data_IF_321849817397
#
_entry.id   IF_321849817397
#
_cell.length_a   1.000
_cell.length_b   1.000
_cell.length_c   1.000
_cell.angle_alpha   90.00
_cell.angle_beta   90.00
_cell.angle_gamma   90.00
#
_symmetry.space_group_name_H-M   'P 1'
#
loop_
_entity.id
_entity.type
_entity.pdbx_description
1 polymer ?
#
# COMPACT_ATOMS: atom_id res chain seq x y z
N UNK A 1 8.98 -21.80 -10.74
CA UNK A 1 9.22 -20.37 -11.27
C UNK A 1 9.63 -20.08 -9.81
N UNK A 2 10.98 -19.26 -9.97
CA UNK A 2 11.59 -18.27 -9.15
C UNK A 2 11.15 -17.48 -8.29
N UNK A 3 11.35 -16.99 -6.84
CA UNK A 3 10.40 -16.01 -6.07
C UNK A 3 10.25 -14.90 -6.23
N UNK A 4 10.89 -13.99 -7.70
CA UNK A 4 10.91 -12.98 -7.70
C UNK A 4 9.73 -12.58 -9.02
N UNK A 5 9.29 -14.15 -9.42
CA UNK A 5 8.14 -13.42 -10.44
C UNK A 5 7.14 -13.65 -9.78
N UNK A 6 7.03 -14.28 -8.71
CA UNK A 6 5.71 -14.16 -7.73
C UNK A 6 5.71 -12.80 -7.03
N UNK A 7 6.82 -12.20 -6.23
CA UNK A 7 6.81 -10.78 -5.84
C UNK A 7 6.42 -9.89 -7.68
N UNK A 8 7.09 -9.65 -8.43
CA UNK A 8 6.66 -9.09 -9.84
C UNK A 8 5.53 -9.07 -10.01
N UNK A 9 4.68 -10.42 -9.97
CA UNK A 9 2.95 -10.19 -10.30
C UNK A 9 2.24 -9.77 -9.26
N UNK A 10 3.10 -9.44 -7.87
CA UNK A 10 2.24 -8.68 -6.82
C UNK A 10 2.16 -7.58 -7.14
N UNK A 11 3.32 -6.68 -7.67
CA UNK A 11 4.08 -5.25 -8.01
C UNK A 11 2.66 -5.14 -8.80
N UNK A 12 2.88 -5.81 -10.29
CA UNK A 12 1.52 -5.58 -11.06
C UNK A 12 0.11 -5.51 -10.71
N UNK A 13 0.09 -6.53 -9.98
CA UNK A 13 -1.68 -6.51 -9.49
C UNK A 13 -1.79 -5.31 -8.20
N UNK A 14 -0.89 -4.76 -7.14
CA UNK A 14 -1.22 -3.71 -6.71
C UNK A 14 -0.95 -2.65 -7.45
N UNK A 15 -0.04 -2.13 -8.59
CA UNK A 15 0.11 -1.32 -9.78
C UNK A 15 -1.61 -1.10 -10.16
N UNK A 16 -2.07 -1.95 -11.25
CA UNK A 16 -3.44 -2.02 -12.03
C UNK A 16 -4.69 -1.69 -10.61
N UNK A 17 -4.36 -1.97 -9.11
CA UNK A 17 -5.19 -1.86 -8.07
C UNK A 17 -5.16 -0.33 -7.89
N UNK A 18 -4.13 -0.17 -7.34
CA UNK A 18 -4.68 1.20 -7.51
C UNK A 18 -4.42 2.29 -8.40
N UNK A 19 -4.14 2.32 -9.46
CA UNK A 19 -4.01 2.95 -10.66
C UNK A 19 -6.31 2.95 -11.03
N UNK A 20 -6.81 1.95 -10.72
CA UNK A 20 -8.45 1.54 -10.61
C UNK A 20 -8.62 2.32 -10.25
N UNK A 21 -8.08 2.47 -8.13
CA UNK A 21 -9.04 3.28 -7.03
C UNK A 21 -8.91 4.62 -7.26
N UNK A 22 -7.64 5.03 -7.86
CA UNK A 22 -7.21 6.59 -7.82
C UNK A 22 -8.09 7.34 -9.18
N UNK A 23 -8.22 6.49 -10.47
CA UNK A 23 -8.58 6.88 -11.15
C UNK A 23 -10.87 6.91 -11.23
N UNK A 24 -11.25 6.17 -10.36
CA UNK A 24 -12.81 6.16 -10.10
C UNK A 24 -12.38 7.41 -8.85
N UNK A 25 -11.63 7.93 -8.25
CA UNK A 25 -12.04 9.01 -7.42
C UNK A 25 -11.18 10.20 -7.56
N UNK A 26 -10.48 10.22 -8.33
CA UNK A 26 -9.16 11.31 -9.27
C UNK A 26 -10.03 13.00 -8.65
N UNK A 27 -11.04 13.00 -9.01
CA UNK A 27 -11.34 14.58 -8.83
C UNK A 27 -11.56 14.74 -7.39
N UNK A 28 -11.61 13.62 -6.64
CA UNK A 28 -12.56 13.54 -5.39
C UNK A 28 -11.14 13.99 -4.33
N UNK A 29 -10.04 13.49 -4.39
CA UNK A 29 -8.57 13.07 -4.26
C UNK A 29 -7.84 14.37 -3.73
N UNK A 30 -7.89 15.61 -4.92
CA UNK A 30 -7.40 16.07 -5.49
C UNK A 30 -5.92 16.23 -5.94
N UNK A 31 -5.03 17.24 -4.81
CA UNK A 31 -3.28 17.25 -5.46
C UNK A 31 -2.69 16.37 -4.03
N UNK A 32 -3.04 15.80 -3.48
CA UNK A 32 -2.84 15.32 -2.36
C UNK A 32 -2.91 13.54 -3.02
N UNK A 33 -3.97 13.31 -3.08
CA UNK A 33 -3.97 12.02 -4.05
C UNK A 33 -3.25 11.61 -5.31
N UNK A 34 -3.24 12.82 -6.36
CA UNK A 34 -2.47 12.80 -7.25
C UNK A 34 -0.82 12.61 -7.12
N UNK A 35 -0.38 13.04 -5.93
CA UNK A 35 1.04 13.45 -5.23
C UNK A 35 0.95 11.88 -4.93
N UNK A 36 0.22 11.71 -3.91
CA UNK A 36 0.17 10.01 -3.22
C UNK A 36 0.61 9.18 -3.90
N UNK A 37 -0.55 8.90 -5.01
CA UNK A 37 -0.71 7.75 -6.11
C UNK A 37 0.53 7.79 -6.66
N UNK A 38 1.21 8.92 -7.39
CA UNK A 38 2.59 9.00 -8.13
C UNK A 38 3.54 8.65 -7.55
N UNK A 39 3.78 8.81 -6.42
CA UNK A 39 5.14 8.59 -5.15
C UNK A 39 4.87 6.93 -4.57
N UNK A 40 3.62 6.57 -4.87
CA UNK A 40 3.25 4.52 -4.39
C UNK A 40 3.35 4.19 -5.95
N UNK A 41 3.04 4.71 -6.91
CA UNK A 41 3.74 3.75 -8.24
C UNK A 41 5.16 3.92 -8.37
N UNK A 42 5.56 4.44 -8.27
CA UNK A 42 7.37 4.66 -8.39
C UNK A 42 8.12 4.07 -7.73
N UNK A 43 7.23 4.13 -6.08
CA UNK A 43 7.70 2.84 -4.93
C UNK A 43 7.55 1.58 -5.80
N UNK A 44 6.59 1.40 -6.23
CA UNK A 44 6.33 -0.17 -6.11
C UNK A 44 7.22 -0.95 -7.27
N UNK A 45 8.28 0.45 -8.06
CA UNK A 45 9.50 0.13 -9.30
C UNK A 45 10.84 -0.18 -7.75
N UNK A 46 10.58 -0.53 -6.96
CA UNK A 46 11.96 -0.52 -6.17
C UNK A 46 11.62 -1.86 -4.89
N UNK A 47 10.52 -2.50 -5.16
CA UNK A 47 9.86 -3.57 -4.79
C UNK A 47 10.41 -4.84 -5.61
N UNK A 48 10.05 -4.66 -6.56
CA UNK A 48 10.12 -6.38 -7.59
C UNK A 48 11.48 -6.40 -8.83
N UNK A 49 12.48 -5.46 -7.88
CA UNK A 49 13.83 -5.43 -9.21
C UNK A 49 14.95 -6.20 -7.98
N UNK A 50 15.88 -6.96 -9.04
CA UNK A 50 16.80 -7.49 -8.13
C UNK A 50 17.31 -6.89 -6.56
N UNK A 51 17.64 -7.89 -6.03
CA UNK A 51 18.16 -7.21 -3.96
C UNK A 51 19.29 -6.67 -4.36
N UNK A 52 19.38 -5.36 -3.92
CA UNK A 52 20.48 -4.12 -4.47
C UNK A 52 20.82 -3.43 -3.36
N UNK A 53 21.84 -3.38 -2.62
CA UNK A 53 22.22 -2.72 -1.50
C UNK A 53 22.77 -1.39 -2.03
N UNK A 54 22.02 -0.39 -2.24
CA UNK A 54 22.45 0.28 -3.22
C UNK A 54 23.10 1.65 -1.85
N UNK A 55 24.40 2.02 -1.51
CA UNK A 55 25.09 3.13 0.20
C UNK A 55 24.92 2.27 1.18
N UNK A 56 24.92 0.55 0.67
CA UNK A 56 24.72 -0.15 2.15
C UNK A 56 22.95 -0.13 2.78
N UNK A 57 22.05 0.41 2.08
CA UNK A 57 20.90 0.38 2.28
C UNK A 57 19.68 -0.87 1.42
N UNK A 58 18.99 -1.36 2.15
CA UNK A 58 18.02 -2.60 1.46
C UNK A 58 16.99 -1.43 0.49
N UNK A 59 17.47 -1.42 -1.03
CA UNK A 59 16.16 -0.91 -2.05
C UNK A 59 14.99 -1.53 -1.53
N UNK A 60 14.91 -2.59 -1.28
CA UNK A 60 13.33 -3.32 -0.98
C UNK A 60 13.07 -2.62 0.87
N UNK A 61 13.84 -2.45 1.57
CA UNK A 61 12.99 -1.29 2.41
C UNK A 61 12.97 0.15 2.50
N UNK A 62 13.66 0.41 1.34
CA UNK A 62 13.47 2.25 0.85
C UNK A 62 12.08 1.55 0.48
N UNK A 63 11.80 1.33 -0.53
CA UNK A 63 10.93 0.97 -1.30
C UNK A 63 9.64 1.13 -0.38
N UNK A 64 9.35 -0.28 0.24
CA UNK A 64 8.36 -0.22 1.01
C UNK A 64 7.69 0.60 2.26
N UNK A 65 9.19 1.01 2.56
CA UNK A 65 9.16 2.09 3.36
C UNK A 65 8.38 3.59 2.62
N UNK A 66 8.69 3.86 1.25
CA UNK A 66 7.97 4.95 0.50
C UNK A 66 6.64 4.78 0.28
N UNK A 67 6.72 3.51 -0.25
CA UNK A 67 5.34 3.13 -0.54
C UNK A 67 4.39 3.15 0.48
N UNK A 68 4.43 3.03 2.01
CA UNK A 68 3.93 2.58 3.25
C UNK A 68 3.55 4.51 3.52
N UNK A 69 4.69 5.07 3.40
CA UNK A 69 4.12 7.01 3.47
C UNK A 69 3.19 7.36 2.24
N UNK A 70 3.83 6.62 1.14
CA UNK A 70 2.31 7.11 0.12
C UNK A 70 1.28 6.59 0.07
N UNK A 71 0.93 5.32 0.50
CA UNK A 71 -0.09 4.98 0.98
C UNK A 71 -1.13 5.57 2.01
N UNK A 72 -0.18 5.74 2.96
CA UNK A 72 -0.93 6.87 4.15
C UNK A 72 -1.29 7.87 3.76
N UNK A 73 -0.45 8.88 2.67
CA UNK A 73 -1.08 10.10 2.21
C UNK A 73 -2.05 10.01 1.41
N UNK A 74 -2.46 8.82 0.76
CA UNK A 74 -3.34 8.58 -0.13
C UNK A 74 -4.94 8.26 1.01
N UNK A 75 -4.28 7.39 1.29
CA UNK A 75 -5.72 6.73 2.99
C UNK A 75 -6.09 8.34 3.69
N UNK A 76 -4.93 9.17 4.02
CA UNK A 76 -5.68 10.64 4.14
C UNK A 76 -6.43 11.39 3.09
N UNK A 77 -5.69 11.50 1.67
CA UNK A 77 -6.67 12.42 0.86
C UNK A 77 -7.70 11.68 0.53
N UNK A 78 -7.87 10.42 0.98
CA UNK A 78 -9.70 9.54 0.57
C UNK A 78 -10.40 10.10 1.61
N UNK A 79 -10.04 10.02 3.00
CA UNK A 79 -10.60 9.94 4.13
C UNK A 79 -11.22 11.65 4.44
N UNK A 80 -9.94 12.08 4.09
CA UNK A 80 -10.42 13.91 3.89
C UNK A 80 -11.08 14.30 3.13
N UNK A 81 -11.55 13.94 1.51
CA UNK A 81 -12.65 13.72 0.85
C UNK A 81 -14.03 13.19 1.16
N UNK A 82 -14.14 12.16 2.48
CA UNK A 82 -14.93 11.72 2.35
C UNK A 82 -15.89 10.49 1.97
N UNK A 83 -14.86 10.03 0.43
CA UNK A 83 -14.71 9.48 -0.26
C UNK A 83 -15.27 7.76 0.30
N UNK A 84 -16.34 6.95 0.41
CA UNK A 84 -16.99 5.99 0.63
C UNK A 84 -16.68 4.51 -0.32
N UNK A 85 -15.97 3.30 0.81
CA UNK A 85 -16.06 3.05 1.60
C UNK A 85 -14.93 3.75 2.46
N UNK A 86 -15.41 3.70 4.01
CA UNK A 86 -13.81 4.15 4.43
C UNK A 86 -12.90 2.82 5.04
N UNK A 87 -13.29 1.88 4.92
CA UNK A 87 -12.75 0.77 5.01
C UNK A 87 -11.40 0.28 4.40
N UNK A 88 -10.91 0.39 3.15
CA UNK A 88 -9.29 0.65 2.65
C UNK A 88 -8.62 1.36 3.18
N UNK A 89 -9.14 2.73 3.34
CA UNK A 89 -8.21 3.24 3.88
C UNK A 89 -7.43 3.21 5.26
N UNK A 90 -8.51 2.78 5.94
CA UNK A 90 -8.55 2.06 7.41
C UNK A 90 -7.41 0.68 7.81
N UNK A 91 -7.98 0.46 6.50
CA UNK A 91 -6.57 -1.08 6.63
C UNK A 91 -5.17 -0.74 5.94
N UNK A 92 -4.86 0.52 5.38
CA UNK A 92 -3.62 0.51 4.85
C UNK A 92 -2.85 1.45 6.11
N UNK A 93 -4.16 2.26 6.97
CA UNK A 93 -3.21 2.89 8.23
C UNK A 93 -3.35 1.78 9.10
N UNK A 94 -3.83 0.65 9.57
CA UNK A 94 -3.48 -0.06 10.30
C UNK A 94 -2.71 -0.96 9.90
N UNK A 95 -2.03 -1.50 8.41
CA UNK A 95 -1.06 -1.89 8.24
C UNK A 95 0.42 -0.73 8.56
N UNK A 96 0.47 -0.11 8.60
CA UNK A 96 1.72 1.01 8.58
C UNK A 96 1.83 0.88 10.34
N UNK A 97 0.92 1.12 11.39
CA UNK A 97 0.67 0.98 12.37
C UNK A 97 1.03 -0.63 13.28
N UNK A 98 0.79 -1.52 12.46
CA UNK A 98 1.09 -3.10 12.64
C UNK A 98 2.47 -3.71 12.44
N UNK A 99 3.07 -2.76 11.53
CA UNK A 99 4.03 -2.97 10.62
C UNK A 99 5.38 -2.16 11.98
N UNK A 100 5.03 -0.88 12.14
CA UNK A 100 5.57 0.01 12.88
C UNK A 100 5.67 -0.38 14.60
N UNK A 101 4.28 0.09 15.13
CA UNK A 101 4.27 0.11 16.59
C UNK A 101 4.19 -1.34 17.29
N UNK A 102 3.65 -2.41 16.21
CA UNK A 102 3.84 -3.51 16.84
C UNK A 102 5.34 -4.43 16.87
N UNK A 103 5.86 -3.90 16.09
CA UNK A 103 7.65 -4.02 15.70
C UNK A 103 8.26 -3.94 16.90
N UNK A 104 7.82 -2.69 17.77
CA UNK A 104 8.38 -2.31 19.13
C UNK A 104 8.02 -2.81 20.23
N UNK A 105 6.76 -3.29 19.93
CA UNK A 105 6.58 -4.28 21.52
C UNK A 105 7.56 -5.01 21.90
N UNK A 106 7.34 -5.70 22.97
CA UNK A 106 8.10 -6.71 23.93
C UNK A 106 7.40 -8.01 23.02
N UNK A 107 8.23 -9.00 23.03
CA UNK A 107 8.25 -10.28 22.50
C UNK A 107 7.13 -11.07 23.37
N UNK A 108 5.94 -12.20 22.57
CA UNK A 108 6.16 -12.26 21.15
C UNK A 108 5.54 -11.36 20.56
N UNK A 109 4.79 -9.96 20.43
CA UNK A 109 4.26 -9.25 19.75
C UNK A 109 4.92 -9.07 18.17
N UNK A 110 6.28 -8.00 17.95
CA UNK A 110 6.78 -8.02 17.02
C UNK A 110 6.91 -9.61 15.99
N UNK A 111 6.93 -10.35 16.33
CA UNK A 111 6.55 -11.48 15.36
C UNK A 111 5.34 -11.62 14.46
N UNK A 112 4.39 -11.20 15.06
CA UNK A 112 2.95 -11.12 14.25
C UNK A 112 2.89 -9.62 13.55
N UNK A 113 4.04 -8.66 13.86
CA UNK A 113 3.46 -6.99 13.26
C UNK A 113 3.46 -6.94 11.50
N UNK A 114 4.42 -8.10 11.43
CA UNK A 114 4.46 -8.03 9.80
C UNK A 114 3.54 -8.54 8.90
N UNK A 115 2.93 -9.59 9.71
CA UNK A 115 2.06 -10.76 8.97
C UNK A 115 0.63 -9.73 9.43
N UNK A 116 0.24 -8.87 10.75
CA UNK A 116 -0.68 -8.81 10.29
C UNK A 116 -0.58 -7.48 9.63
N UNK A 117 0.26 -6.31 9.22
CA UNK A 117 0.36 -5.34 8.15
C UNK A 117 0.09 -6.13 6.68
N UNK A 118 1.23 -7.03 6.63
CA UNK A 118 0.33 -7.62 4.91
C UNK A 118 -1.10 -8.18 4.53
N UNK A 119 -1.69 -8.96 5.72
CA UNK A 119 -2.81 -9.02 5.63
C UNK A 119 -3.96 -7.27 5.57
N UNK A 120 -3.21 -6.80 6.26
CA UNK A 120 -4.21 -5.49 6.10
C UNK A 120 -4.52 -4.99 5.16
N UNK A 121 -2.77 -4.47 4.63
CA UNK A 121 -2.41 -4.17 3.39
C UNK A 121 -3.30 -4.37 2.19
N UNK A 122 -3.14 -5.95 2.07
CA UNK A 122 -3.93 -6.56 1.30
C UNK A 122 -5.25 -6.63 1.11
N UNK A 123 -5.97 -6.69 2.26
CA UNK A 123 -7.48 -6.45 2.56
C UNK A 123 -7.97 -5.24 2.25
N UNK A 124 -7.36 -4.17 2.27
CA UNK A 124 -7.49 -2.74 1.62
C UNK A 124 -7.69 -2.66 0.10
N UNK A 125 -6.87 -3.09 -0.67
CA UNK A 125 -6.88 -3.55 -2.00
C UNK A 125 -8.00 -4.15 -2.34
N UNK A 126 -8.07 -5.70 -1.63
CA UNK A 126 -9.00 -6.34 -2.42
C UNK A 126 -10.84 -5.74 -1.50
N UNK A 127 -11.05 -5.08 -0.68
CA UNK A 127 -12.08 -4.56 -0.33
C UNK A 127 -12.16 -3.32 -1.45
N UNK A 128 -11.28 -2.16 -1.84
CA UNK A 128 -11.25 -0.90 -2.81
C UNK A 128 -11.62 -1.69 -4.17
N UNK A 129 -11.26 -2.95 -4.23
CA UNK A 129 -11.25 -2.98 -5.95
C UNK A 129 -12.67 -4.26 -5.82
N UNK A 130 -13.15 -4.74 -4.51
CA UNK A 130 -14.71 -4.96 -4.40
C UNK A 130 -15.93 -3.89 -4.49
N UNK A 131 -15.40 -2.71 -3.80
CA UNK A 131 -16.16 -1.45 -3.77
C UNK A 131 -16.51 -0.62 -5.20
N UNK A 132 -15.23 -0.85 -5.77
CA UNK A 132 -15.11 -0.53 -7.47
C UNK A 132 -16.26 -1.40 -8.34
N UNK A 133 -16.01 -2.81 -7.86
CA UNK A 133 -17.33 -3.42 -8.73
C UNK A 133 -18.38 -3.39 -8.39
N UNK A 134 -19.02 -2.90 -7.02
CA UNK A 134 -20.03 -2.48 -6.71
C UNK A 134 -20.50 -1.22 -7.54
N UNK A 135 -19.72 -0.37 -7.58
CA UNK A 135 -20.16 1.31 -8.02
C UNK A 135 -20.81 1.02 -9.36
N UNK A 136 -20.27 -0.21 -10.58
CA UNK A 136 -20.51 -0.19 -11.44
C UNK A 136 -21.61 -0.98 -11.99
N UNK A 137 -22.43 -1.64 -10.91
CA UNK A 137 -23.43 -2.31 -11.01
C UNK A 137 -24.46 -1.75 -11.26
#
# INVERSE_FOLDING_TARGET
>A
MTLEWLYTAIDVLFLFGLIGIYLDRFEALGFLGLASFAVAVAALSFIGGPDADVFGFSTYEQGAATLAIAMTAFALAWLRAGERPFGPPLCWFGSVIAAGVLGMLPAPLPDYGFIAAAVLFGTGFVWAGASLLQRRR
#
